data_IF_210613845266
#
_entry.id   IF_210613845266
#
_cell.length_a   1.000
_cell.length_b   1.000
_cell.length_c   1.000
_cell.angle_alpha   90.00
_cell.angle_beta   90.00
_cell.angle_gamma   90.00
#
_symmetry.space_group_name_H-M   'P 1'
#
loop_
_entity.id
_entity.type
_entity.pdbx_description
1 polymer ?
#
# COMPACT_ATOMS: atom_id res chain seq x y z
N UNK A 1 11.85 12.53 -10.17
CA UNK A 1 11.87 14.12 -10.13
C UNK A 1 11.98 15.23 -11.22
N UNK A 2 12.77 14.53 -12.20
CA UNK A 2 12.51 15.32 -13.16
C UNK A 2 11.05 16.14 -13.97
N UNK A 3 9.74 15.68 -13.81
CA UNK A 3 8.56 16.16 -14.34
C UNK A 3 8.42 17.47 -13.51
N UNK A 4 8.37 17.55 -12.54
CA UNK A 4 8.25 18.70 -11.18
C UNK A 4 8.54 20.06 -12.01
N UNK A 5 10.09 19.93 -12.48
CA UNK A 5 10.65 21.36 -12.99
C UNK A 5 9.69 22.09 -13.73
N UNK A 6 8.94 21.47 -14.58
CA UNK A 6 8.41 22.17 -15.87
C UNK A 6 7.16 22.75 -15.27
N UNK A 7 6.80 22.42 -14.59
CA UNK A 7 5.68 22.65 -13.97
C UNK A 7 4.82 23.97 -13.55
N UNK A 8 4.15 25.03 -14.46
CA UNK A 8 3.61 26.27 -13.68
C UNK A 8 3.07 26.12 -11.89
N UNK A 9 3.39 27.41 -11.59
CA UNK A 9 2.52 27.07 -9.67
C UNK A 9 1.17 26.43 -9.91
N UNK A 10 0.27 27.14 -11.04
CA UNK A 10 -1.17 26.75 -10.90
C UNK A 10 -0.79 25.37 -11.16
N UNK A 11 -0.51 24.77 -12.27
CA UNK A 11 -0.17 22.85 -12.51
C UNK A 11 0.23 22.66 -11.37
N UNK A 12 1.49 22.81 -10.72
CA UNK A 12 1.87 22.20 -9.03
C UNK A 12 1.03 22.16 -8.22
N UNK A 13 0.33 23.22 -7.51
CA UNK A 13 -1.20 23.16 -6.59
C UNK A 13 -2.22 22.01 -7.28
N UNK A 14 -2.41 22.06 -8.38
CA UNK A 14 -3.39 21.15 -9.18
C UNK A 14 -2.93 19.46 -9.03
N UNK A 15 -1.35 19.23 -9.04
CA UNK A 15 -0.76 18.23 -9.24
C UNK A 15 -0.74 17.70 -7.34
N UNK A 16 -0.14 18.89 -6.37
CA UNK A 16 -0.55 18.33 -5.20
C UNK A 16 -2.07 17.96 -5.08
N UNK A 17 -2.95 18.84 -5.20
CA UNK A 17 -4.24 18.42 -4.98
C UNK A 17 -5.32 17.04 -5.39
N UNK A 18 -4.54 16.82 -6.71
CA UNK A 18 -4.97 15.96 -7.12
C UNK A 18 -4.28 14.75 -6.36
N UNK A 19 -3.10 14.73 -6.19
CA UNK A 19 -2.35 13.59 -5.31
C UNK A 19 -2.43 13.42 -4.02
N UNK A 20 -3.12 14.65 -3.46
CA UNK A 20 -3.91 14.64 -2.11
C UNK A 20 -5.23 13.67 -1.34
N UNK A 21 -6.06 13.91 -3.30
CA UNK A 21 -7.34 13.40 -3.17
C UNK A 21 -6.90 11.97 -3.34
N UNK A 22 -6.33 11.41 -4.05
CA UNK A 22 -5.71 10.10 -4.72
C UNK A 22 -4.41 8.98 -4.27
N UNK A 23 -3.64 9.78 -3.02
CA UNK A 23 -3.03 9.16 -2.35
C UNK A 23 -4.12 8.39 -1.12
N UNK A 24 -3.27 7.27 -1.35
CA UNK A 24 -3.70 6.48 0.35
C UNK A 24 -2.60 7.20 1.71
N UNK A 25 -3.36 7.16 2.17
CA UNK A 25 -3.02 7.86 3.79
C UNK A 25 -2.30 6.36 4.55
N UNK A 26 -1.32 6.79 5.42
CA UNK A 26 -0.52 5.92 5.71
C UNK A 26 -1.04 5.51 7.54
N UNK A 27 -1.96 6.94 8.21
CA UNK A 27 -2.84 6.62 9.11
C UNK A 27 -3.64 5.03 8.94
N UNK A 28 -4.39 5.66 7.57
CA UNK A 28 -5.15 4.38 7.46
C UNK A 28 -5.29 2.69 6.71
N UNK A 29 -3.86 3.13 6.59
CA UNK A 29 -2.97 1.49 6.33
C UNK A 29 -3.00 1.01 7.45
N UNK A 30 -1.96 1.41 8.49
CA UNK A 30 -1.68 1.31 9.78
C UNK A 30 -3.33 0.59 10.65
N UNK A 31 -3.85 1.75 10.17
CA UNK A 31 -5.34 1.34 10.98
C UNK A 31 -6.06 -0.28 11.08
N UNK A 32 -6.00 -0.19 9.35
CA UNK A 32 -6.59 -1.40 8.97
C UNK A 32 -5.44 -2.32 9.24
N UNK A 33 -3.89 -2.27 9.64
CA UNK A 33 -2.90 -3.04 9.63
C UNK A 33 -2.98 -3.88 11.72
N UNK A 34 -3.48 -2.78 12.03
CA UNK A 34 -3.96 -3.24 13.80
C UNK A 34 -4.79 -3.83 13.74
N UNK A 35 -5.93 -3.45 13.20
CA UNK A 35 -7.34 -4.10 13.47
C UNK A 35 -8.15 -5.08 12.70
N UNK A 36 -7.26 -5.52 11.73
CA UNK A 36 -7.54 -6.57 10.95
C UNK A 36 -6.74 -7.29 10.01
N UNK A 37 -5.03 -7.21 10.69
CA UNK A 37 -3.55 -7.60 10.59
C UNK A 37 -3.44 -8.84 10.57
N UNK A 38 -3.93 -9.56 11.87
CA UNK A 38 -4.26 -10.89 12.37
C UNK A 38 -4.93 -11.73 11.24
N UNK A 39 -5.67 -11.02 10.45
CA UNK A 39 -6.49 -12.00 9.16
C UNK A 39 -6.03 -11.72 8.08
N UNK A 40 -4.84 -10.88 7.64
CA UNK A 40 -4.29 -10.78 6.57
C UNK A 40 -4.90 -9.95 5.46
N UNK A 41 -6.02 -9.17 5.95
CA UNK A 41 -7.02 -7.90 5.14
C UNK A 41 -6.29 -6.81 4.68
N UNK A 42 -5.35 -6.18 5.24
CA UNK A 42 -4.74 -4.97 5.13
C UNK A 42 -3.87 -5.76 3.85
N UNK A 43 -3.00 -7.00 3.34
CA UNK A 43 -3.05 -7.06 2.64
C UNK A 43 -3.36 -6.89 1.05
N UNK A 44 -5.05 -7.35 1.24
CA UNK A 44 -5.93 -6.70 0.01
C UNK A 44 -6.61 -5.74 -0.18
N UNK A 45 -6.68 -4.77 0.72
CA UNK A 45 -6.24 -3.17 0.57
C UNK A 45 -5.16 -2.86 -0.38
N UNK A 46 -3.78 -3.47 -0.18
CA UNK A 46 -3.11 -2.72 -0.37
C UNK A 46 -2.70 -3.66 -2.06
N UNK A 47 -4.05 -3.46 -2.54
CA UNK A 47 -3.52 -5.05 -3.91
C UNK A 47 -3.09 -6.02 -4.22
N UNK A 48 -2.15 -6.51 -2.91
CA UNK A 48 -1.60 -7.92 -2.84
C UNK A 48 -2.55 -9.40 -2.40
N UNK A 49 -3.26 -9.48 -3.07
CA UNK A 49 -3.94 -10.61 -2.66
C UNK A 49 -3.64 -12.01 -2.83
N UNK A 50 -2.43 -12.24 -3.41
CA UNK A 50 -1.38 -13.31 -3.30
C UNK A 50 -1.18 -13.83 -2.16
N UNK A 51 -0.59 -12.45 -1.55
CA UNK A 51 0.17 -12.44 -0.27
C UNK A 51 -0.60 -12.40 1.15
N UNK A 52 -1.67 -12.04 0.48
CA UNK A 52 -2.81 -12.25 1.64
C UNK A 52 -3.82 -13.48 2.02
N UNK A 53 -3.80 -14.01 0.97
CA UNK A 53 -4.25 -15.86 0.86
C UNK A 53 -3.13 -16.44 1.71
N UNK A 54 -2.09 -16.69 0.85
CA UNK A 54 -1.06 -16.58 1.95
C UNK A 54 -1.18 -16.79 3.12
N UNK A 55 -1.23 -15.45 3.98
CA UNK A 55 -1.47 -15.00 5.39
C UNK A 55 -2.34 -16.13 5.85
N UNK A 56 -3.67 -15.61 4.94
CA UNK A 56 -4.88 -16.42 5.32
C UNK A 56 -4.99 -17.99 5.89
N UNK A 57 -4.34 -18.90 4.90
CA UNK A 57 -3.96 -19.92 4.89
C UNK A 57 -2.88 -20.43 5.62
N UNK A 58 -1.50 -19.87 6.09
CA UNK A 58 -1.01 -20.20 7.02
C UNK A 58 -1.62 -19.96 8.46
N UNK A 59 -2.50 -19.16 9.10
CA UNK A 59 -3.41 -18.57 9.89
C UNK A 59 -4.09 -20.11 10.16
N UNK A 60 -5.10 -20.51 8.95
CA UNK A 60 -5.92 -21.32 8.94
C UNK A 60 -5.49 -22.95 9.69
N UNK A 61 -4.17 -22.62 8.95
CA UNK A 61 -2.90 -24.55 9.24
C UNK A 61 -2.77 -24.24 10.58
N UNK A 62 -2.42 -22.92 10.86
CA UNK A 62 -1.81 -22.95 12.73
C UNK A 62 -2.77 -23.04 13.04
N UNK A 63 -3.64 -22.81 13.11
CA UNK A 63 -5.06 -23.49 13.66
C UNK A 63 -5.44 -24.84 13.70
N UNK A 64 -5.15 -25.25 13.13
CA UNK A 64 -5.54 -26.90 12.59
C UNK A 64 -4.23 -27.64 13.34
N UNK A 65 -2.80 -26.71 13.25
CA UNK A 65 -1.98 -27.93 13.84
C UNK A 65 -1.95 -27.74 15.30
N UNK A 66 -2.58 -26.67 15.80
CA UNK A 66 -2.34 -25.94 17.29
C UNK A 66 -2.82 -27.14 17.93
N UNK A 67 -3.65 -28.27 17.49
CA UNK A 67 -4.04 -29.47 18.14
C UNK A 67 -2.41 -30.33 18.71
N UNK A 68 -1.57 -30.35 17.89
CA UNK A 68 -0.18 -30.98 17.70
C UNK A 68 0.40 -30.24 18.62
N UNK A 69 0.38 -29.28 19.33
CA UNK A 69 1.15 -27.70 19.51
C UNK A 69 2.31 -27.13 18.95
N UNK A 70 2.58 -27.78 17.73
CA UNK A 70 3.21 -27.65 16.40
C UNK A 70 2.83 -26.09 16.02
N UNK A 71 1.21 -25.91 15.80
CA UNK A 71 0.87 -24.19 15.29
C UNK A 71 0.79 -23.66 16.42
N UNK A 72 2.00 -23.45 17.54
CA UNK A 72 2.22 -22.18 18.01
C UNK A 72 3.92 -21.62 17.29
N UNK A 73 4.26 -22.79 16.66
CA UNK A 73 5.50 -22.28 15.66
C UNK A 73 5.11 -21.51 14.35
N UNK A 74 3.92 -21.74 13.90
CA UNK A 74 2.91 -21.14 13.25
C UNK A 74 2.49 -19.70 13.57
N UNK A 75 2.28 -19.62 14.87
CA UNK A 75 1.47 -18.39 15.26
C UNK A 75 3.04 -17.36 15.62
N UNK A 76 4.21 -17.76 15.77
CA UNK A 76 5.38 -17.29 16.13
C UNK A 76 5.65 -16.81 15.14
N UNK A 77 5.56 -17.77 13.73
CA UNK A 77 5.92 -17.03 12.13
C UNK A 77 5.02 -16.13 11.91
N UNK A 78 3.62 -16.23 12.23
CA UNK A 78 2.72 -15.21 11.72
C UNK A 78 3.13 -13.81 12.57
N UNK A 79 3.49 -13.88 13.72
CA UNK A 79 3.47 -12.53 14.46
C UNK A 79 4.67 -12.05 13.55
N UNK A 80 5.97 -12.63 14.07
CA UNK A 80 7.19 -11.79 12.99
C UNK A 80 7.07 -11.55 11.73
N UNK A 81 6.50 -12.15 10.77
CA UNK A 81 5.54 -11.98 9.64
C UNK A 81 4.81 -10.52 9.86
N UNK A 82 3.56 -10.52 10.95
CA UNK A 82 2.90 -9.05 11.50
C UNK A 82 3.79 -8.06 11.92
N UNK A 83 4.77 -8.20 12.70
CA UNK A 83 6.09 -7.09 12.35
C UNK A 83 6.95 -6.40 11.04
N UNK A 84 7.24 -7.18 10.73
CA UNK A 84 7.85 -6.83 8.88
C UNK A 84 6.94 -6.02 8.19
N UNK A 85 5.36 -6.90 8.24
CA UNK A 85 4.17 -6.07 7.27
C UNK A 85 4.42 -4.51 7.81
N UNK A 86 4.28 -4.38 9.18
CA UNK A 86 4.06 -2.52 10.09
C UNK A 86 5.70 -1.75 9.14
N UNK A 87 6.76 -2.76 9.19
CA UNK A 87 7.93 -2.11 8.19
C UNK A 87 7.57 -1.83 6.66
N UNK A 88 6.80 -2.84 6.41
CA UNK A 88 6.93 -2.60 5.05
C UNK A 88 5.67 -1.89 4.69
N UNK A 89 4.71 -1.56 5.52
CA UNK A 89 3.53 -0.76 4.96
C UNK A 89 3.79 0.35 4.82
N UNK A 90 5.18 1.41 5.30
CA UNK A 90 5.10 2.61 4.70
C UNK A 90 5.91 2.78 3.60
N UNK A 91 6.57 1.86 3.03
CA UNK A 91 7.31 1.49 1.91
C UNK A 91 6.13 1.51 0.62
N UNK A 92 5.03 0.31 0.83
CA UNK A 92 3.95 0.35 -0.03
C UNK A 92 3.07 1.65 -0.46
N UNK A 93 2.77 2.31 0.90
CA UNK A 93 2.24 3.56 1.21
C UNK A 93 3.25 4.51 0.34
N UNK A 94 4.08 4.15 0.33
CA UNK A 94 5.09 5.73 -0.13
C UNK A 94 5.29 5.01 -1.68
N UNK A 95 5.03 3.93 -2.07
CA UNK A 95 5.48 3.49 -3.49
C UNK A 95 3.96 3.86 -4.12
N UNK A 96 2.82 3.83 -3.36
CA UNK A 96 1.43 3.94 -4.08
C UNK A 96 1.15 5.46 -4.34
N UNK A 97 1.75 6.10 -3.21
CA UNK A 97 1.33 7.94 -3.67
C UNK A 97 2.53 8.38 -4.86
N UNK A 98 3.77 7.77 -5.16
CA UNK A 98 4.76 8.24 -6.11
C UNK A 98 4.19 7.39 -7.36
N UNK A 99 3.71 6.44 -7.67
CA UNK A 99 2.87 6.08 -8.88
C UNK A 99 1.44 7.31 -9.35
N UNK A 100 0.87 7.37 -8.20
CA UNK A 100 -0.15 8.17 -8.33
C UNK A 100 -0.07 9.55 -8.62
N UNK A 101 1.25 9.75 -8.16
CA UNK A 101 1.81 11.35 -8.72
C UNK A 101 2.24 11.63 -10.14
N UNK A 102 3.68 10.33 -10.09
CA UNK A 102 3.91 10.11 -11.78
C UNK A 102 2.59 9.94 -12.63
N UNK A 103 1.72 9.44 -12.25
CA UNK A 103 0.47 9.46 -13.28
C UNK A 103 -0.62 10.56 -13.66
N UNK A 104 -0.45 11.58 -13.04
CA UNK A 104 -1.04 12.46 -12.65
C UNK A 104 0.01 13.65 -13.75
N UNK A 105 1.00 13.39 -13.20
CA UNK A 105 2.26 14.58 -13.84
C UNK A 105 2.46 14.33 -15.35
N UNK A 106 2.03 13.05 -15.78
CA UNK A 106 2.39 12.53 -16.67
C UNK A 106 0.78 13.14 -17.95
N UNK A 107 -0.13 13.00 -16.72
CA UNK A 107 -1.58 14.09 -17.56
C UNK A 107 -1.41 15.21 -17.76
N UNK A 108 -0.84 15.38 -17.03
CA UNK A 108 -1.12 17.28 -16.68
C UNK A 108 0.00 17.96 -18.27
N UNK A 109 1.14 17.34 -18.11
CA UNK A 109 2.00 17.18 -20.06
C UNK A 109 1.29 16.84 -20.71
N UNK A 110 0.59 15.73 -21.12
CA UNK A 110 0.54 15.41 -22.30
C UNK A 110 -0.73 16.48 -22.39
N UNK A 111 -1.78 16.77 -21.65
CA UNK A 111 -2.62 18.11 -22.03
C UNK A 111 -2.25 19.41 -22.44
N UNK A 112 -0.85 19.67 -21.68
CA UNK A 112 0.09 20.46 -22.21
C UNK A 112 0.53 20.95 -23.47
N UNK A 113 0.67 19.67 -23.86
CA UNK A 113 1.21 19.55 -25.37
C UNK A 113 0.19 19.53 -26.44
N UNK A 114 -1.40 19.01 -26.19
CA UNK A 114 -2.17 18.89 -27.11
C UNK A 114 -2.85 20.36 -27.64
N UNK A 115 -3.34 21.09 -26.57
CA UNK A 115 -3.47 22.83 -26.46
C UNK A 115 -2.55 23.68 -26.50
N UNK A 116 -1.22 23.36 -27.28
CA UNK A 116 0.01 23.69 -27.72
C UNK A 116 0.26 23.79 -29.32
N UNK A 117 -0.43 23.21 -29.88
CA UNK A 117 -0.84 22.37 -31.11
C UNK A 117 -1.50 23.62 -31.89
#
# INVERSE_FOLDING_TARGET
MSAKHNLDTRELMLLESEVKNYGKDKVVAYLLWFFVGSIGVHHFYMGRTGVGIGQLLLNITSWILLIFVVGLVGFFALGIWWFVDALLLSGWVDKYNREVEEGIARKIIATRSDKAV
#
